data_IF_972358831056
#
_entry.id   IF_972358831056
#
_cell.length_a   1.000
_cell.length_b   1.000
_cell.length_c   1.000
_cell.angle_alpha   90.00
_cell.angle_beta   90.00
_cell.angle_gamma   90.00
#
_symmetry.space_group_name_H-M   'P 1'
#
loop_
_entity.id
_entity.type
_entity.pdbx_description
1 polymer ?
#
# COMPACT_ATOMS: atom_id res chain seq x y z
N UNK A 1 15.63 -10.09 14.83
CA UNK A 1 15.22 -10.11 13.85
C UNK A 1 14.35 -8.95 13.50
N UNK A 2 13.94 -8.16 12.80
CA UNK A 2 12.95 -8.08 12.18
C UNK A 2 11.69 -8.66 12.07
N UNK A 3 10.72 -8.74 12.28
CA UNK A 3 9.13 -9.72 11.93
C UNK A 3 8.54 -8.86 10.68
N UNK A 4 7.95 -9.57 9.76
CA UNK A 4 7.46 -8.97 8.31
C UNK A 4 6.27 -9.38 8.25
N UNK A 5 5.05 -8.92 8.91
CA UNK A 5 3.68 -9.92 8.93
C UNK A 5 3.09 -8.77 7.16
N UNK A 6 2.49 -9.97 6.52
CA UNK A 6 2.26 -9.35 4.99
C UNK A 6 1.58 -10.59 4.44
N UNK A 7 1.13 -9.84 3.45
CA UNK A 7 0.11 -10.61 2.54
C UNK A 7 0.56 -10.01 0.87
N UNK A 8 0.59 -10.34 -0.60
CA UNK A 8 0.35 -9.81 -1.13
C UNK A 8 -0.30 -8.77 -1.80
N UNK A 9 -0.91 -8.15 -1.06
CA UNK A 9 -1.64 -6.90 -1.44
C UNK A 9 -0.91 -5.35 -1.00
N UNK A 10 -1.21 -4.51 -1.74
CA UNK A 10 -0.78 -2.98 -2.18
C UNK A 10 0.07 -2.57 -1.04
N UNK A 11 -0.67 -2.46 0.37
CA UNK A 11 0.20 -1.92 1.55
C UNK A 11 1.13 -2.50 1.85
N UNK A 12 1.24 -3.89 2.25
CA UNK A 12 2.40 -4.59 2.58
C UNK A 12 3.40 -4.44 1.54
N UNK A 13 3.20 -4.34 0.31
CA UNK A 13 4.22 -4.35 -0.93
C UNK A 13 5.06 -3.16 -1.04
N UNK A 14 4.73 -2.22 -0.27
CA UNK A 14 4.95 -0.69 -0.02
C UNK A 14 6.51 -1.18 1.01
N UNK A 15 6.18 -2.03 2.36
CA UNK A 15 7.05 -2.41 3.19
C UNK A 15 8.10 -3.22 2.66
N UNK A 16 7.79 -4.08 2.09
CA UNK A 16 8.50 -5.29 1.04
C UNK A 16 9.38 -4.64 0.09
N UNK A 17 8.92 -3.76 -0.48
CA UNK A 17 10.28 -2.62 -1.06
C UNK A 17 10.94 -1.93 -0.33
N UNK A 18 10.87 -1.64 0.66
CA UNK A 18 11.69 -0.75 1.28
C UNK A 18 12.21 -2.21 1.71
N UNK A 19 12.18 -2.55 2.46
CA UNK A 19 13.15 -3.61 3.15
C UNK A 19 13.87 -4.41 2.23
N UNK A 20 13.67 -4.48 0.46
CA UNK A 20 14.29 -4.80 -0.46
C UNK A 20 15.43 -3.92 -1.05
N UNK A 21 15.06 -2.70 -0.78
CA UNK A 21 16.03 -1.76 -1.26
C UNK A 21 16.72 -1.32 0.11
N UNK A 22 16.70 -1.55 0.97
CA UNK A 22 17.47 -0.95 2.23
C UNK A 22 18.59 -2.40 2.71
N UNK A 23 18.22 -3.27 2.11
CA UNK A 23 18.78 -4.52 2.91
C UNK A 23 18.78 -4.75 4.24
N UNK A 24 17.44 -4.00 5.16
CA UNK A 24 17.51 -4.43 6.52
C UNK A 24 16.89 -6.45 6.86
N UNK A 25 17.81 -6.63 6.87
CA UNK A 25 17.64 -8.14 7.66
C UNK A 25 16.01 -8.24 8.35
N UNK A 26 15.27 -9.01 7.47
CA UNK A 26 14.12 -9.35 8.05
C UNK A 26 13.60 -10.84 7.69
N UNK A 27 12.50 -11.16 8.87
CA UNK A 27 11.74 -12.73 8.59
C UNK A 27 10.31 -12.28 8.25
N UNK A 28 10.13 -13.05 6.50
CA UNK A 28 8.73 -12.73 6.49
C UNK A 28 8.23 -13.53 7.31
N UNK A 29 6.85 -12.91 7.87
CA UNK A 29 5.52 -14.06 8.44
C UNK A 29 4.17 -14.09 7.35
N UNK A 30 3.81 -14.65 6.56
CA UNK A 30 2.71 -14.94 6.47
C UNK A 30 1.29 -14.48 6.64
N UNK A 31 0.71 -13.86 6.20
CA UNK A 31 -0.91 -13.70 6.80
C UNK A 31 -1.69 -13.60 6.09
N UNK A 32 -2.75 -14.56 5.46
CA UNK A 32 -3.21 -15.08 4.34
C UNK A 32 -5.06 -14.30 4.84
N UNK A 33 -5.20 -13.42 4.56
CA UNK A 33 -6.44 -12.41 4.66
C UNK A 33 -7.82 -13.09 3.74
N UNK A 34 -7.23 -14.18 3.00
CA UNK A 34 -8.24 -14.86 2.33
C UNK A 34 -8.53 -15.76 3.53
N UNK A 35 -7.93 -16.58 4.10
CA UNK A 35 -7.94 -17.82 5.20
C UNK A 35 -8.68 -17.24 6.84
N UNK A 36 -8.13 -15.56 6.88
CA UNK A 36 -8.93 -14.97 7.94
C UNK A 36 -8.06 -14.49 8.84
N UNK A 37 -6.65 -14.88 8.47
CA UNK A 37 -5.42 -15.25 9.62
C UNK A 37 -5.16 -13.97 10.53
N UNK A 38 -5.68 -12.25 9.70
CA UNK A 38 -5.66 -11.15 10.27
C UNK A 38 -6.64 -10.94 11.42
N UNK A 39 -7.26 -12.08 11.48
CA UNK A 39 -8.35 -12.13 12.40
C UNK A 39 -8.12 -13.14 13.66
N UNK A 40 -7.10 -14.17 13.86
CA UNK A 40 -6.43 -14.36 14.79
C UNK A 40 -5.96 -13.97 15.74
N UNK A 41 -6.23 -14.42 17.33
CA UNK A 41 -5.79 -13.80 18.66
C UNK A 41 -4.21 -12.96 18.16
N UNK A 42 -3.45 -14.17 17.68
CA UNK A 42 -2.07 -13.84 17.60
C UNK A 42 -1.93 -12.76 16.98
N UNK A 43 -2.68 -12.47 16.29
CA UNK A 43 -2.22 -11.54 14.95
C UNK A 43 -2.61 -10.16 15.60
N UNK A 44 -4.13 -10.07 15.66
CA UNK A 44 -4.42 -8.72 16.75
C UNK A 44 -4.11 -8.40 18.06
N UNK A 45 -3.37 -9.08 18.52
CA UNK A 45 -2.63 -8.41 19.59
C UNK A 45 -1.54 -7.43 19.23
N UNK A 46 -0.75 -8.00 17.55
CA UNK A 46 0.25 -6.60 16.93
C UNK A 46 -0.42 -6.21 16.17
N UNK A 47 -1.35 -6.02 15.49
CA UNK A 47 -2.12 -5.14 14.74
C UNK A 47 -3.71 -5.35 15.18
N UNK A 48 -4.43 -4.62 16.13
CA UNK A 48 -5.67 -4.47 16.51
C UNK A 48 -6.78 -4.38 15.66
N UNK A 49 -6.36 -3.08 14.18
CA UNK A 49 -6.99 -2.73 13.01
C UNK A 49 -7.25 -4.40 12.48
N UNK A 50 -6.46 -5.24 12.40
CA UNK A 50 -7.08 -6.63 11.96
C UNK A 50 -6.41 -6.59 10.30
N UNK A 51 -5.83 -5.77 9.78
CA UNK A 51 -5.01 -5.24 8.89
C UNK A 51 -3.35 -5.33 8.32
N UNK A 52 -3.50 -5.97 7.07
CA UNK A 52 -1.40 -5.95 6.69
C UNK A 52 -1.29 -4.87 6.28
N UNK A 53 -0.19 -4.18 6.56
CA UNK A 53 0.95 -4.99 6.75
C UNK A 53 1.49 -4.61 8.90
N UNK A 54 1.99 -4.99 9.15
CA UNK A 54 2.76 -4.83 10.54
C UNK A 54 4.28 -5.76 11.02
N UNK A 55 4.83 -5.03 11.04
CA UNK A 55 5.83 -5.32 11.94
C UNK A 55 6.35 -5.40 13.33
N UNK A 56 7.23 -6.23 13.84
CA UNK A 56 7.73 -6.24 14.64
C UNK A 56 9.33 -6.04 15.19
N UNK A 57 9.73 -5.28 15.88
CA UNK A 57 11.34 -4.94 15.13
C UNK A 57 11.81 -4.70 17.13
N UNK A 58 12.05 -6.11 18.17
CA UNK A 58 12.67 -6.65 19.01
C UNK A 58 11.39 -6.34 19.79
N UNK A 59 11.43 -5.23 21.00
CA UNK A 59 10.08 -4.66 21.29
C UNK A 59 9.13 -4.13 20.60
N UNK A 60 9.35 -3.50 19.82
CA UNK A 60 8.89 -1.96 19.12
C UNK A 60 7.55 -3.36 18.04
N UNK A 61 6.44 -2.54 18.51
CA UNK A 61 5.30 -3.17 17.67
C UNK A 61 4.83 -1.61 16.51
N UNK A 62 5.11 -2.25 15.01
CA UNK A 62 4.08 -0.57 14.07
C UNK A 62 3.24 -1.51 13.09
N UNK A 63 2.21 -0.95 13.47
CA UNK A 63 1.29 -1.14 12.18
C UNK A 63 0.75 0.02 11.41
N UNK A 64 0.24 0.03 10.22
CA UNK A 64 -0.47 0.83 8.78
C UNK A 64 1.22 0.96 8.11
N UNK A 65 1.33 0.98 6.75
CA UNK A 65 2.18 0.74 6.04
C UNK A 65 2.76 2.34 6.33
N UNK A 66 2.23 3.23 6.14
CA UNK A 66 2.82 5.10 5.99
C UNK A 66 3.56 4.66 7.03
N UNK A 67 3.37 4.68 8.45
CA UNK A 67 3.94 4.24 10.03
C UNK A 67 5.33 3.39 9.52
N UNK A 68 5.05 2.33 9.12
CA UNK A 68 6.28 1.32 9.48
C UNK A 68 7.17 1.99 8.47
N UNK A 69 6.86 2.35 7.22
CA UNK A 69 7.46 3.25 6.30
C UNK A 69 8.65 4.18 6.78
N UNK A 70 7.96 5.04 7.67
CA UNK A 70 8.19 6.19 8.43
C UNK A 70 9.15 6.14 9.47
N UNK A 71 9.08 4.89 10.25
CA UNK A 71 9.55 4.42 10.64
C UNK A 71 11.31 3.63 10.75
N UNK A 72 11.02 3.04 10.23
CA UNK A 72 12.21 2.23 8.65
C UNK A 72 12.90 2.90 8.37
N UNK A 73 12.03 4.51 7.45
CA UNK A 73 13.23 5.24 7.09
C UNK A 73 14.02 5.91 7.93
N UNK A 74 13.19 6.37 9.54
CA UNK A 74 13.96 7.19 10.28
C UNK A 74 15.03 6.33 11.16
N UNK A 75 14.75 5.29 11.28
CA UNK A 75 15.37 3.83 12.03
C UNK A 75 17.20 3.60 11.20
N UNK A 76 16.72 3.71 9.72
CA UNK A 76 17.95 3.27 8.96
C UNK A 76 18.62 4.70 8.46
N UNK A 77 17.82 5.75 8.53
CA UNK A 77 18.31 7.07 7.50
C UNK A 77 18.36 6.62 6.36
N UNK A 78 17.99 5.97 5.49
CA UNK A 78 17.08 5.32 4.62
C UNK A 78 16.38 5.87 3.62
N UNK A 79 16.39 6.39 2.31
CA UNK A 79 15.14 6.89 1.39
C UNK A 79 14.45 7.85 2.31
N UNK A 80 14.87 8.93 2.60
CA UNK A 80 14.54 10.03 3.67
C UNK A 80 14.88 10.99 2.51
N UNK A 81 14.48 12.08 2.96
CA UNK A 81 14.70 13.60 2.37
C UNK A 81 15.54 14.21 3.04
N UNK A 82 16.51 15.58 2.57
CA UNK A 82 17.35 16.03 2.66
C UNK A 82 16.49 16.69 4.58
N UNK A 83 17.43 16.88 5.70
CA UNK A 83 17.02 17.22 7.24
C UNK A 83 16.67 18.55 7.26
N UNK A 84 15.75 19.19 6.27
CA UNK A 84 15.32 20.48 6.41
C UNK A 84 13.56 20.45 6.87
N UNK A 85 13.26 21.44 7.46
CA UNK A 85 12.28 21.83 8.15
C UNK A 85 10.72 21.39 6.84
N UNK A 86 11.55 21.96 6.11
CA UNK A 86 10.80 21.99 4.57
C UNK A 86 10.28 20.47 3.70
N UNK A 87 11.67 19.97 3.74
CA UNK A 87 11.39 18.49 3.41
C UNK A 87 11.07 17.35 4.45
N UNK A 88 10.85 17.87 5.72
CA UNK A 88 10.25 17.25 6.47
C UNK A 88 8.82 17.22 6.47
N UNK A 89 7.80 18.70 6.17
CA UNK A 89 6.86 19.12 6.11
C UNK A 89 6.29 18.56 4.59
N UNK A 90 7.19 18.73 3.45
CA UNK A 90 6.59 17.83 2.20
C UNK A 90 6.45 16.05 2.47
N UNK A 91 7.75 15.59 3.27
CA UNK A 91 7.36 14.55 2.91
C UNK A 91 5.67 14.08 4.04
N UNK A 92 5.81 14.63 5.13
CA UNK A 92 4.71 14.19 6.51
C UNK A 92 3.68 14.70 5.61
N UNK A 93 3.38 15.58 4.85
CA UNK A 93 2.03 16.17 4.18
C UNK A 93 1.71 15.32 3.00
N UNK A 94 2.61 14.39 1.73
CA UNK A 94 2.68 13.53 0.90
C UNK A 94 2.24 12.43 1.33
N UNK A 95 3.13 12.12 2.25
CA UNK A 95 2.68 10.61 3.20
C UNK A 95 1.34 10.66 3.62
N UNK A 96 1.18 11.41 4.30
CA UNK A 96 -0.89 11.88 4.82
C UNK A 96 -1.34 11.85 3.80
N UNK A 97 -1.40 12.14 2.93
CA UNK A 97 -2.01 12.58 1.68
C UNK A 97 -2.23 10.82 1.03
N UNK A 98 -1.31 10.34 0.57
CA UNK A 98 -1.45 9.00 0.24
C UNK A 98 -2.08 7.87 1.11
N UNK A 99 -1.57 7.96 2.43
CA UNK A 99 -2.14 7.50 3.24
C UNK A 99 -3.32 7.59 3.92
N UNK A 100 -4.28 8.79 3.73
CA UNK A 100 -5.58 8.99 4.12
C UNK A 100 -6.49 8.97 2.20
N UNK A 101 -5.83 9.10 1.55
CA UNK A 101 -6.14 9.86 0.30
C UNK A 101 -6.03 8.46 -0.47
N UNK A 102 -5.06 8.28 -1.32
CA UNK A 102 -4.57 7.40 -2.67
C UNK A 102 -5.12 6.39 -1.86
N UNK A 103 -4.64 5.92 -1.03
CA UNK A 103 -4.80 4.58 -0.69
C UNK A 103 -6.05 3.70 -0.04
N UNK A 104 -6.95 4.72 0.51
CA UNK A 104 -8.62 4.25 1.14
C UNK A 104 -9.32 4.87 -0.40
N UNK A 105 -9.15 5.57 -0.85
CA UNK A 105 -10.07 6.03 -2.44
C UNK A 105 -9.93 4.83 -3.19
N UNK A 106 -8.61 4.52 -3.58
CA UNK A 106 -8.27 3.52 -4.44
C UNK A 106 -8.60 2.39 -4.03
N UNK A 107 -8.74 1.56 -2.95
CA UNK A 107 -9.28 0.62 -2.20
C UNK A 107 -11.41 0.42 -2.49
N UNK A 108 -11.66 1.93 -2.29
CA UNK A 108 -13.11 1.46 -2.02
C UNK A 108 -13.85 1.61 -3.84
N UNK A 109 -12.76 2.09 -4.60
CA UNK A 109 -13.22 2.21 -6.38
C UNK A 109 -13.41 0.69 -6.66
N UNK A 110 -12.23 -0.14 -5.99
CA UNK A 110 -11.59 -1.45 -6.22
C UNK A 110 -12.63 -2.11 -5.74
N UNK A 111 -12.84 -2.03 -4.60
CA UNK A 111 -14.13 -2.60 -3.33
C UNK A 111 -15.48 -2.60 -4.07
N UNK A 112 -16.07 -1.88 -4.56
CA UNK A 112 -17.25 -0.96 -5.08
C UNK A 112 -17.64 -1.72 -6.56
N UNK A 113 -16.71 -2.05 -7.19
CA UNK A 113 -16.83 -2.08 -8.60
C UNK A 113 -16.83 -3.76 -8.89
N UNK A 114 -15.76 -4.53 -7.92
CA UNK A 114 -15.19 -5.60 -8.39
C UNK A 114 -15.77 -6.39 -6.94
N UNK A 115 -16.35 -6.36 -5.68
CA UNK A 115 -16.37 -6.97 -4.77
C UNK A 115 -17.93 -6.95 -4.03
N UNK A 116 -18.36 -5.66 -4.52
CA UNK A 116 -19.41 -5.06 -3.51
C UNK A 116 -20.63 -6.16 -4.01
N UNK A 117 -21.55 -7.14 -3.36
CA UNK A 117 -22.67 -8.28 -3.64
C UNK A 117 -23.62 -7.39 -4.27
N UNK A 118 -23.91 -6.34 -4.45
CA UNK A 118 -24.21 -5.48 -5.59
C UNK A 118 -23.91 -4.25 -6.27
N UNK A 119 -24.55 -4.26 -7.41
CA UNK A 119 -23.57 -2.86 -8.35
C UNK A 119 -24.49 -1.49 -7.41
N UNK A 120 -24.23 -0.71 -6.75
CA UNK A 120 -24.55 1.00 -6.12
C UNK A 120 -23.26 1.60 -7.20
N UNK A 121 -24.62 2.08 -8.04
CA UNK A 121 -23.78 3.21 -9.21
C UNK A 121 -23.42 4.77 -8.35
N UNK A 122 -24.03 4.80 -7.59
CA UNK A 122 -23.52 6.06 -6.65
C UNK A 122 -22.24 5.73 -5.96
N UNK A 123 -22.04 4.94 -5.44
CA UNK A 123 -20.81 4.85 -4.72
C UNK A 123 -19.60 4.09 -5.60
N UNK A 124 -20.01 3.84 -6.40
CA UNK A 124 -18.95 3.29 -7.96
C UNK A 124 -18.03 4.86 -8.08
N UNK A 125 -19.38 5.60 -8.67
CA UNK A 125 -18.42 6.94 -9.52
C UNK A 125 -18.41 7.89 -8.14
N UNK A 126 -18.71 7.90 -7.00
CA UNK A 126 -18.30 9.21 -6.11
C UNK A 126 -16.64 8.56 -5.15
N UNK A 127 -15.95 7.04 -5.30
CA UNK A 127 -15.12 6.44 -5.11
C UNK A 127 -14.46 6.63 -6.49
N UNK A 128 -14.31 6.09 -7.45
CA UNK A 128 -13.93 6.37 -8.34
C UNK A 128 -13.74 7.39 -9.29
N UNK A 129 -14.49 8.70 -8.95
CA UNK A 129 -14.11 10.36 -9.01
C UNK A 129 -12.83 10.36 -7.87
N UNK A 130 -13.08 10.02 -6.41
CA UNK A 130 -12.19 10.71 -5.68
C UNK A 130 -11.32 10.12 -5.83
N UNK A 131 -10.71 8.47 -6.38
CA UNK A 131 -9.61 8.38 -7.00
C UNK A 131 -8.91 9.01 -8.30
N UNK A 132 -9.58 9.13 -9.34
CA UNK A 132 -9.22 10.37 -10.27
C UNK A 132 -8.97 11.37 -9.52
N UNK A 133 -9.20 12.52 -8.58
CA UNK A 133 -9.39 13.40 -8.05
C UNK A 133 -7.45 13.34 -7.30
N UNK A 134 -7.42 12.38 -6.69
CA UNK A 134 -6.57 11.79 -5.99
C UNK A 134 -5.01 11.62 -6.71
N UNK A 135 -5.11 10.58 -8.24
CA UNK A 135 -4.15 10.44 -8.70
C UNK A 135 -3.74 11.96 -9.65
N UNK A 136 -4.58 12.61 -10.07
CA UNK A 136 -4.61 13.86 -10.55
C UNK A 136 -3.95 14.85 -9.71
N UNK A 137 -3.77 15.05 -8.89
CA UNK A 137 -2.81 15.96 -8.01
C UNK A 137 -1.55 14.83 -8.37
N UNK A 138 -1.19 14.08 -7.83
CA UNK A 138 -0.04 13.41 -7.86
C UNK A 138 0.63 13.34 -9.21
N UNK A 139 -0.25 13.33 -10.17
CA UNK A 139 0.00 13.67 -11.75
C UNK A 139 0.66 15.37 -12.05
N UNK A 140 -0.27 16.18 -11.20
CA UNK A 140 0.64 17.51 -11.01
C UNK A 140 1.22 17.44 -10.00
N UNK A 141 1.85 16.53 -9.41
CA UNK A 141 3.19 17.07 -8.47
C UNK A 141 4.33 16.73 -9.36
N UNK A 142 4.18 15.17 -9.95
CA UNK A 142 4.80 14.80 -10.64
C UNK A 142 5.76 15.39 -12.70
N UNK A 143 4.30 15.90 -12.56
CA UNK A 143 4.79 17.43 -13.78
C UNK A 143 5.72 18.03 -13.43
N UNK A 144 6.12 18.38 -12.35
CA UNK A 144 6.95 19.61 -11.82
C UNK A 144 8.30 19.14 -11.40
N UNK A 145 8.31 17.96 -10.90
CA UNK A 145 9.55 17.13 -10.57
C UNK A 145 9.37 15.97 -10.35
N UNK A 146 10.79 15.04 -10.16
CA UNK A 146 11.12 13.77 -10.49
C UNK A 146 10.84 12.72 -9.85
N UNK A 147 10.53 13.27 -8.32
CA UNK A 147 9.75 12.33 -7.35
C UNK A 147 8.85 13.31 -6.77
N UNK A 148 8.21 12.57 -5.61
CA UNK A 148 7.44 13.04 -4.87
C UNK A 148 7.64 14.44 -3.72
N UNK A 149 8.63 13.67 -3.31
CA UNK A 149 10.02 14.79 -2.75
C UNK A 149 10.87 15.39 -3.33
N UNK A 150 10.84 16.38 -3.92
CA UNK A 150 12.06 16.53 -4.65
C UNK A 150 12.40 15.55 -5.91
N UNK A 151 13.83 15.64 -5.96
CA UNK A 151 14.73 15.10 -7.34
C UNK A 151 15.17 13.81 -6.13
N UNK A 152 14.82 13.25 -4.93
CA UNK A 152 15.26 11.92 -4.20
C UNK A 152 14.10 11.31 -4.45
N UNK A 153 14.69 9.44 -4.92
CA UNK A 153 14.10 9.09 -4.59
C UNK A 153 13.66 8.61 -2.72
N UNK A 154 12.36 8.23 -2.43
CA UNK A 154 11.76 8.20 -0.92
C UNK A 154 11.32 7.51 -0.55
N UNK A 155 10.91 7.09 0.43
CA UNK A 155 9.38 6.51 1.74
C UNK A 155 7.77 7.14 0.80
N UNK A 156 8.32 8.05 0.03
CA UNK A 156 6.93 8.44 -0.47
C UNK A 156 6.60 8.20 -1.63
N UNK A 157 7.58 7.94 -2.28
CA UNK A 157 7.68 7.11 -3.59
C UNK A 157 7.16 5.63 -3.55
N UNK A 158 8.11 5.01 -2.39
CA UNK A 158 7.25 3.62 -2.21
C UNK A 158 5.79 3.23 -1.83
N UNK A 159 5.70 4.88 -0.93
CA UNK A 159 4.12 4.42 -0.37
C UNK A 159 3.31 4.50 -1.70
N UNK A 160 3.33 5.53 -2.47
CA UNK A 160 2.58 5.83 -3.91
C UNK A 160 2.77 4.43 -4.55
N UNK A 161 3.88 4.00 -4.77
CA UNK A 161 3.93 2.57 -5.59
C UNK A 161 3.00 1.77 -5.28
N UNK A 162 2.85 1.22 -3.87
CA UNK A 162 2.34 0.29 -3.39
C UNK A 162 0.42 0.26 -4.22
N UNK A 163 -0.53 1.22 -4.50
CA UNK A 163 -1.41 1.76 -5.05
C UNK A 163 -1.30 1.74 -6.37
N UNK A 164 -0.20 3.07 -6.82
CA UNK A 164 -0.27 3.42 -8.32
C UNK A 164 -0.38 2.10 -9.05
N UNK A 165 0.89 1.58 -9.11
CA UNK A 165 1.01 0.38 -9.87
C UNK A 165 -0.16 -0.63 -10.32
N UNK A 166 -1.30 0.12 -9.46
CA UNK A 166 -2.39 -1.05 -9.98
C UNK A 166 -3.46 0.10 -10.83
N UNK A 167 -2.99 1.19 -11.16
CA UNK A 167 -3.84 2.20 -11.91
C UNK A 167 -4.92 1.77 -12.52
N UNK A 168 -4.77 0.56 -13.71
CA UNK A 168 -5.71 0.21 -14.32
C UNK A 168 -6.80 -0.66 -14.02
N UNK A 169 -6.59 -1.12 -12.29
CA UNK A 169 -7.35 -2.23 -11.89
C UNK A 169 -8.48 -0.97 -10.95
N UNK A 170 -7.76 0.03 -10.80
CA UNK A 170 -8.72 1.02 -10.04
C UNK A 170 -9.32 2.03 -10.22
N UNK A 171 -9.12 2.01 -11.96
CA UNK A 171 -9.24 3.90 -12.86
C UNK A 171 -9.74 2.84 -13.80
N UNK A 172 -9.55 1.46 -14.52
CA UNK A 172 -10.46 0.92 -15.82
C UNK A 172 -8.80 1.22 -16.46
N UNK A 173 -9.16 0.44 -17.96
CA UNK A 173 -8.01 0.67 -18.92
C UNK A 173 -7.92 1.68 -19.60
N UNK A 174 -6.90 2.05 -19.64
CA UNK A 174 -6.45 3.42 -20.87
C UNK A 174 -6.17 4.49 -19.54
N UNK A 175 -6.17 4.33 -18.09
CA UNK A 175 -6.24 4.91 -17.28
C UNK A 175 -4.81 5.60 -17.07
N UNK A 176 -3.74 4.85 -17.35
CA UNK A 176 -2.31 5.53 -17.87
C UNK A 176 -2.25 6.37 -18.53
N UNK A 177 -3.11 6.71 -20.14
CA UNK A 177 -2.85 7.96 -20.92
C UNK A 177 -3.32 9.32 -20.22
N UNK A 178 -4.13 9.43 -18.85
CA UNK A 178 -4.17 10.33 -17.98
C UNK A 178 -3.17 10.79 -17.32
N UNK A 179 -2.48 9.96 -16.86
CA UNK A 179 -1.02 10.08 -15.85
C UNK A 179 0.16 9.27 -16.17
N UNK A 180 0.57 10.33 -17.31
CA UNK A 180 1.78 9.74 -17.59
C UNK A 180 2.73 10.18 -17.04
N UNK A 181 3.29 10.77 -15.85
CA UNK A 181 4.30 11.26 -15.04
C UNK A 181 4.08 9.99 -13.74
N UNK A 182 3.04 9.84 -13.81
CA UNK A 182 2.46 8.48 -12.18
C UNK A 182 3.09 7.24 -12.78
N UNK A 183 2.58 7.49 -14.45
CA UNK A 183 3.04 6.31 -14.79
C UNK A 183 4.84 5.73 -15.14
N UNK A 184 5.50 7.07 -15.63
CA UNK A 184 6.75 7.30 -15.31
C UNK A 184 7.87 6.80 -14.10
N UNK A 185 7.19 7.23 -12.94
CA UNK A 185 7.59 7.28 -11.74
C UNK A 185 7.71 5.66 -11.48
N UNK A 186 5.91 5.14 -11.79
CA UNK A 186 5.75 3.58 -11.30
C UNK A 186 6.77 2.74 -12.39
N UNK A 187 6.38 2.76 -13.92
CA UNK A 187 7.70 2.08 -14.83
C UNK A 187 9.29 2.32 -14.15
N UNK A 188 10.01 3.81 -13.39
CA UNK A 188 11.03 3.58 -13.29
C UNK A 188 11.68 2.86 -11.80
N UNK A 189 10.31 2.83 -10.94
CA UNK A 189 10.69 1.45 -9.71
C UNK A 189 10.25 0.39 -10.02
N UNK A 190 9.62 0.18 -10.72
CA UNK A 190 9.22 -1.17 -11.40
C UNK A 190 10.50 -2.11 -12.03
N UNK A 191 11.62 -1.04 -12.61
CA UNK A 191 12.62 -1.39 -13.28
C UNK A 191 13.68 -2.04 -12.06
N UNK A 192 14.07 -1.40 -11.11
CA UNK A 192 14.36 -1.59 -9.59
C UNK A 192 14.52 -3.45 -9.27
N UNK A 193 16.05 -3.31 -8.81
CA UNK A 193 16.21 -5.00 -9.43
C UNK A 193 15.07 -5.08 -7.21
N UNK A 194 14.96 -4.36 -6.82
CA UNK A 194 14.25 -4.23 -5.05
C UNK A 194 12.78 -4.84 -5.29
N UNK A 195 12.04 -4.48 -6.30
CA UNK A 195 10.73 -4.76 -6.86
C UNK A 195 10.90 -5.60 -7.21
N UNK A 196 11.59 -6.64 -7.86
CA UNK A 196 11.73 -8.27 -8.57
C UNK A 196 11.38 -9.14 -7.17
N UNK A 197 12.71 -8.97 -5.96
CA UNK A 197 13.03 -9.21 -4.95
C UNK A 197 11.39 -9.58 -4.27
N UNK A 198 10.94 -8.21 -4.02
CA UNK A 198 9.52 -7.83 -3.47
C UNK A 198 8.37 -8.37 -3.80
N UNK A 199 8.10 -8.51 -5.19
CA UNK A 199 7.13 -9.52 -5.60
C UNK A 199 7.51 -10.92 -5.48
N UNK A 200 9.08 -11.23 -5.83
CA UNK A 200 9.24 -12.78 -5.61
C UNK A 200 8.18 -13.51 -3.54
N UNK A 201 8.27 -12.79 -2.51
CA UNK A 201 8.04 -13.05 -1.42
C UNK A 201 7.05 -13.81 -1.61
N UNK A 202 5.67 -13.92 -1.97
CA UNK A 202 4.59 -14.27 -2.42
C UNK A 202 5.12 -15.76 -2.75
N UNK A 203 5.97 -15.79 -3.56
CA UNK A 203 6.25 -17.77 -4.21
C UNK A 203 6.95 -18.12 -2.66
N UNK A 204 7.36 -17.67 -1.58
CA UNK A 204 8.37 -18.10 -0.70
C UNK A 204 6.95 -18.70 0.51
N UNK A 205 5.69 -18.21 0.15
CA UNK A 205 4.84 -18.67 1.16
C UNK A 205 3.57 -19.22 -0.01
N UNK A 206 2.57 -19.61 0.64
CA UNK A 206 1.52 -20.58 -0.13
C UNK A 206 0.07 -19.98 0.73
N UNK A 207 0.00 -18.82 -0.45
CA UNK A 207 -1.42 -18.17 -0.14
C UNK A 207 -2.45 -18.67 -1.22
N UNK A 208 -3.61 -18.70 -0.54
CA UNK A 208 -4.83 -18.84 -1.09
C UNK A 208 -5.27 -17.98 -2.26
N UNK A 209 -4.97 -18.80 -3.16
CA UNK A 209 -5.39 -17.80 -4.38
C UNK A 209 -6.88 -17.54 -5.09
N UNK A 210 -7.51 -18.32 -4.23
CA UNK A 210 -9.04 -18.53 -4.56
C UNK A 210 -9.54 -17.50 -4.08
N UNK A 211 -10.69 -17.03 -4.77
CA UNK A 211 -11.72 -15.54 -4.45
C UNK A 211 -12.67 -16.32 -4.01
N UNK A 212 -13.41 -17.26 -3.26
CA UNK A 212 -14.38 -17.83 -2.92
C UNK A 212 -15.23 -17.35 -2.25
N UNK A 213 -16.32 -18.03 -1.57
CA UNK A 213 -17.45 -16.86 -0.46
C UNK A 213 -16.52 -17.39 0.79
N UNK A 214 -15.58 -18.23 1.17
CA UNK A 214 -15.03 -18.26 2.38
C UNK A 214 -14.06 -17.20 2.41
N UNK A 215 -13.30 -16.98 0.87
CA UNK A 215 -12.26 -15.76 0.90
C UNK A 215 -12.68 -14.10 1.36
N UNK A 216 -14.44 -14.19 0.95
CA UNK A 216 -15.23 -13.03 0.64
C UNK A 216 -15.58 -13.08 1.90
N UNK A 217 -16.09 -13.92 2.79
CA UNK A 217 -16.28 -14.25 4.23
C UNK A 217 -15.23 -13.03 5.35
N UNK A 218 -13.81 -14.04 5.09
CA UNK A 218 -12.59 -13.80 5.81
C UNK A 218 -12.03 -12.17 5.77
N UNK A 219 -12.44 -11.67 4.47
CA UNK A 219 -11.82 -10.42 3.99
C UNK A 219 -13.02 -9.40 4.10
N UNK A 220 -14.29 -9.57 3.69
CA UNK A 220 -15.08 -8.56 4.08
C UNK A 220 -16.26 -8.73 4.84
N UNK A 221 -16.23 -8.99 6.53
CA UNK A 221 -17.09 -9.79 6.90
C UNK A 221 -18.22 -8.40 7.47
N UNK A 222 -18.55 -7.66 7.06
CA UNK A 222 -19.98 -6.60 7.10
C UNK A 222 -20.79 -7.16 6.09
N UNK A 223 -20.51 -7.80 4.69
CA UNK A 223 -21.44 -8.50 3.95
C UNK A 223 -22.04 -9.63 4.50
N UNK A 224 -22.19 -9.97 5.48
CA UNK A 224 -22.20 -11.10 6.12
C UNK A 224 -22.72 -10.40 7.65
N UNK A 225 -22.44 -9.41 8.51
CA UNK A 225 -22.61 -9.40 9.77
C UNK A 225 -22.96 -7.91 9.49
N UNK A 226 -24.51 -7.92 10.37
CA UNK A 226 -25.13 -7.04 9.78
C UNK A 226 -24.76 -5.72 11.21
N UNK A 227 -24.30 -4.60 10.33
CA UNK A 227 -24.29 -3.81 11.41
C UNK A 227 -25.44 -2.73 11.87
N UNK A 228 -25.77 -2.84 13.35
CA UNK A 228 -26.86 -2.40 13.73
C UNK A 228 -27.26 -1.08 13.35
#
# INVERSE_FOLDING_TARGET
>A
MLKFYYSAAPNPMKVALFLEESGLPYEPVPVDTRKGDQHRPEYTAINPNAKVPAIVDGDVTVFDSGAILLYLGEKTGQFMPAKTDKARGELLSWMMFISSGVGPYSGQAVHFRNYAPEKIEYAINRYVYEAHRHYGIVEARLAKQKYMVGDTYTIVDMALWGWARNVPIVLGEGAWEKYPNVKRLIDEINARPAVARANALKDKHKFKTEFDDEAKKAMFRHMHEKVA
#
